data_IF_591963934670
#
_entry.id   IF_591963934670
#
_cell.length_a   1.000
_cell.length_b   1.000
_cell.length_c   1.000
_cell.angle_alpha   90.00
_cell.angle_beta   90.00
_cell.angle_gamma   90.00
#
_symmetry.space_group_name_H-M   'P 1'
#
loop_
_entity.id
_entity.type
_entity.pdbx_description
1 polymer ?
#
# COMPACT_ATOMS: atom_id res chain seq x y z
N UNK A 1 25.22 -8.02 4.55
CA UNK A 1 24.79 -8.13 5.87
C UNK A 1 23.68 -8.58 5.34
N UNK A 2 23.64 -9.84 5.31
CA UNK A 2 22.46 -11.21 4.83
C UNK A 2 21.93 -12.30 5.81
N UNK A 3 22.24 -11.67 6.40
CA UNK A 3 22.03 -12.92 7.75
C UNK A 3 20.57 -13.02 8.25
N UNK A 4 19.81 -12.12 7.87
CA UNK A 4 18.16 -12.38 8.07
C UNK A 4 17.31 -12.62 7.00
N UNK A 5 18.25 -12.49 5.74
CA UNK A 5 17.93 -12.98 3.96
C UNK A 5 17.97 -14.65 4.33
N UNK A 6 19.41 -14.97 5.47
CA UNK A 6 19.40 -16.47 4.57
C UNK A 6 19.26 -17.28 6.39
N UNK A 7 17.85 -16.77 6.77
CA UNK A 7 17.55 -17.47 7.93
C UNK A 7 16.72 -18.77 7.59
N UNK A 8 16.85 -19.68 7.81
CA UNK A 8 16.21 -21.00 7.51
C UNK A 8 14.58 -20.64 7.08
N UNK A 9 13.67 -21.24 6.74
CA UNK A 9 12.46 -21.16 6.28
C UNK A 9 11.46 -21.64 7.48
N UNK A 10 11.82 -22.71 8.34
CA UNK A 10 11.63 -23.33 9.68
C UNK A 10 11.48 -22.22 10.76
N UNK A 11 13.07 -21.45 10.87
CA UNK A 11 13.28 -20.64 11.63
C UNK A 11 12.12 -19.22 11.75
N UNK A 12 12.06 -18.75 10.69
CA UNK A 12 11.61 -17.89 10.40
C UNK A 12 9.83 -18.30 10.81
N UNK A 13 9.13 -19.24 10.84
CA UNK A 13 7.97 -19.58 10.73
C UNK A 13 7.67 -19.83 12.48
N UNK A 14 8.74 -20.39 12.64
CA UNK A 14 8.87 -20.86 14.56
C UNK A 14 9.34 -19.75 15.06
N UNK A 15 9.69 -18.52 15.00
CA UNK A 15 9.62 -17.43 15.52
C UNK A 15 8.60 -16.24 15.47
N UNK A 16 8.32 -16.48 14.39
CA UNK A 16 6.98 -15.56 13.73
C UNK A 16 5.59 -16.32 14.63
N UNK A 17 5.71 -17.79 14.78
CA UNK A 17 4.69 -18.45 15.93
C UNK A 17 4.50 -18.20 17.14
N UNK A 18 5.68 -17.92 17.38
CA UNK A 18 6.42 -17.89 18.57
C UNK A 18 5.97 -16.11 19.57
N UNK A 19 6.49 -15.23 18.72
CA UNK A 19 6.23 -13.88 18.73
C UNK A 19 5.35 -13.00 18.22
N UNK A 20 5.12 -13.47 17.20
CA UNK A 20 3.94 -12.61 16.19
C UNK A 20 2.36 -13.20 16.37
N UNK A 21 2.26 -14.45 16.74
CA UNK A 21 0.97 -15.07 16.86
C UNK A 21 0.45 -15.17 18.36
N UNK A 22 1.61 -15.34 19.44
CA UNK A 22 0.78 -15.23 20.87
C UNK A 22 0.91 -16.44 21.49
N UNK A 23 1.82 -17.56 20.74
CA UNK A 23 2.20 -18.96 21.32
C UNK A 23 3.57 -18.62 22.67
N UNK A 24 3.83 -17.48 22.73
CA UNK A 24 4.71 -17.40 22.98
C UNK A 24 4.74 -16.07 24.40
N UNK A 25 6.05 -15.79 24.91
CA UNK A 25 5.73 -13.99 25.67
C UNK A 25 5.38 -12.82 25.17
N UNK A 26 4.93 -12.03 25.51
CA UNK A 26 4.07 -10.76 24.70
C UNK A 26 5.16 -10.43 24.34
N UNK A 27 5.27 -10.25 22.93
CA UNK A 27 6.48 -8.73 22.41
C UNK A 27 5.45 -7.37 22.82
N UNK A 28 6.69 -6.58 23.34
CA UNK A 28 5.92 -4.63 23.48
C UNK A 28 5.86 -4.85 21.83
N UNK A 29 5.02 -3.44 21.75
CA UNK A 29 4.87 -3.00 19.68
C UNK A 29 5.80 -2.52 19.44
N UNK A 30 7.32 -2.11 19.73
CA UNK A 30 8.40 -2.39 19.49
C UNK A 30 9.36 -3.69 19.35
N UNK A 31 9.06 -4.63 20.02
CA UNK A 31 9.62 -5.56 20.00
C UNK A 31 8.66 -6.56 18.31
N UNK A 32 7.32 -6.47 18.45
CA UNK A 32 6.86 -7.27 17.68
C UNK A 32 7.09 -6.77 16.40
N UNK A 33 7.58 -5.26 16.09
CA UNK A 33 7.79 -4.44 15.09
C UNK A 33 9.39 -4.99 14.44
N UNK A 34 10.28 -5.07 15.32
CA UNK A 34 11.35 -5.45 14.67
C UNK A 34 11.58 -7.12 14.56
N UNK A 35 10.83 -7.56 15.26
CA UNK A 35 10.50 -9.36 14.65
C UNK A 35 10.11 -9.15 13.20
N UNK A 36 8.83 -8.56 12.81
CA UNK A 36 8.71 -8.64 11.31
C UNK A 36 9.15 -8.10 10.43
N UNK A 37 10.49 -6.87 11.09
CA UNK A 37 11.14 -6.33 9.88
C UNK A 37 11.96 -7.33 9.73
N UNK A 38 12.88 -7.73 10.47
CA UNK A 38 13.85 -8.88 10.76
C UNK A 38 13.88 -10.06 10.00
N UNK A 39 11.99 -10.70 10.51
CA UNK A 39 11.94 -12.03 9.70
C UNK A 39 11.61 -12.16 8.22
N UNK A 40 10.49 -10.65 7.84
CA UNK A 40 10.12 -11.16 6.86
C UNK A 40 10.67 -9.92 5.61
N UNK A 41 11.21 -8.76 6.08
CA UNK A 41 11.51 -7.64 4.77
C UNK A 41 12.51 -7.58 4.53
N UNK A 42 13.97 -8.13 4.42
CA UNK A 42 14.82 -8.41 4.19
C UNK A 42 14.90 -9.95 2.95
N UNK A 43 13.94 -11.13 3.13
CA UNK A 43 14.01 -12.17 2.77
C UNK A 43 12.38 -11.63 1.72
N UNK A 44 11.97 -10.64 2.18
CA UNK A 44 10.66 -10.64 0.78
C UNK A 44 11.67 -9.28 0.16
N UNK A 45 12.30 -8.48 0.44
CA UNK A 45 12.86 -7.45 -0.60
C UNK A 45 14.02 -8.40 -1.62
N UNK A 46 14.41 -9.66 -1.27
CA UNK A 46 15.34 -10.14 -1.93
C UNK A 46 14.80 -11.54 -2.57
N UNK A 47 13.04 -11.53 -2.37
CA UNK A 47 12.07 -12.69 -3.53
C UNK A 47 12.39 -12.63 -5.03
N UNK A 48 13.34 -13.49 -5.63
CA UNK A 48 13.20 -13.71 -7.33
C UNK A 48 12.32 -14.71 -7.66
N UNK A 49 11.56 -15.59 -6.36
CA UNK A 49 10.83 -16.99 -6.95
C UNK A 49 9.65 -16.34 -6.05
N UNK A 50 8.70 -17.61 -6.28
CA UNK A 50 7.38 -17.59 -5.74
C UNK A 50 7.67 -17.95 -3.87
N UNK A 51 6.58 -16.56 -2.96
CA UNK A 51 7.15 -16.97 -1.70
C UNK A 51 6.49 -18.43 -1.23
N UNK A 52 7.13 -19.39 -0.17
CA UNK A 52 6.78 -20.57 0.09
C UNK A 52 5.28 -20.28 0.53
N UNK A 53 4.10 -21.31 0.28
CA UNK A 53 3.22 -21.12 0.86
C UNK A 53 3.02 -20.92 2.76
N UNK A 54 3.45 -22.20 3.20
CA UNK A 54 3.33 -22.15 4.75
C UNK A 54 4.06 -20.46 5.53
N UNK A 55 5.08 -19.97 4.65
CA UNK A 55 5.33 -18.48 4.78
C UNK A 55 4.36 -17.66 4.95
N UNK A 56 3.84 -17.48 4.05
CA UNK A 56 3.04 -16.83 3.60
C UNK A 56 1.67 -17.02 4.63
N UNK A 57 1.26 -18.33 4.70
CA UNK A 57 -0.06 -18.50 5.85
C UNK A 57 0.73 -17.59 7.12
N UNK A 58 1.86 -18.21 7.57
CA UNK A 58 2.61 -17.86 8.68
C UNK A 58 2.28 -15.66 8.80
N UNK A 59 3.10 -15.45 7.84
CA UNK A 59 2.89 -14.03 7.39
C UNK A 59 1.30 -13.37 7.55
N UNK A 60 0.71 -13.89 7.04
CA UNK A 60 -1.01 -13.66 6.96
C UNK A 60 -1.34 -13.68 8.33
N UNK A 61 -1.25 -14.49 8.99
CA UNK A 61 -1.42 -15.18 10.50
C UNK A 61 -0.77 -13.57 10.99
N UNK A 62 0.35 -13.64 11.10
CA UNK A 62 1.03 -12.02 11.88
C UNK A 62 -0.10 -10.78 11.25
N UNK A 63 -0.43 -10.86 10.33
CA UNK A 63 -0.78 -9.39 9.86
C UNK A 63 -2.47 -9.41 10.43
N UNK A 64 -3.17 -10.09 10.59
CA UNK A 64 -4.26 -10.43 11.50
C UNK A 64 -3.92 -10.24 13.18
N UNK A 65 -3.10 -10.80 13.63
CA UNK A 65 -2.56 -10.54 15.28
C UNK A 65 -1.97 -9.47 15.29
N UNK A 66 -1.21 -8.33 14.51
CA UNK A 66 -0.68 -7.35 14.69
C UNK A 66 -0.38 -6.41 13.83
N UNK A 67 -1.47 -6.16 13.59
CA UNK A 67 -1.82 -5.23 12.06
C UNK A 67 -0.58 -4.04 11.93
N UNK A 68 -0.41 -3.43 13.16
CA UNK A 68 0.56 -2.42 13.27
C UNK A 68 2.04 -2.51 12.88
N UNK A 69 2.78 -3.82 13.71
CA UNK A 69 3.72 -4.56 13.19
C UNK A 69 3.70 -4.84 12.23
N UNK A 70 2.88 -5.24 11.35
CA UNK A 70 2.97 -5.79 9.82
C UNK A 70 3.23 -4.46 8.72
N UNK A 71 2.10 -3.52 9.00
CA UNK A 71 1.99 -2.24 8.54
C UNK A 71 3.51 -1.55 8.62
N UNK A 72 3.95 -1.08 9.68
CA UNK A 72 5.31 -0.83 9.54
C UNK A 72 6.46 -1.23 9.95
N UNK A 73 6.56 -2.25 10.17
CA UNK A 73 7.64 -2.86 9.77
C UNK A 73 7.70 -3.95 8.43
N UNK A 74 7.14 -3.75 7.55
CA UNK A 74 6.94 -5.04 6.65
C UNK A 74 6.60 -3.65 5.31
N UNK A 75 4.83 -3.52 5.33
CA UNK A 75 4.22 -3.53 4.54
C UNK A 75 4.56 -1.82 3.91
N UNK A 76 5.13 -0.93 4.74
CA UNK A 76 5.46 0.59 4.76
C UNK A 76 6.51 0.49 3.87
N UNK A 77 7.53 -0.50 4.68
CA UNK A 77 9.15 -0.55 4.07
C UNK A 77 9.32 -0.68 2.73
N UNK A 78 8.51 -1.84 2.67
CA UNK A 78 8.32 -2.61 1.18
C UNK A 78 7.76 -1.11 0.37
N UNK A 79 7.17 -0.71 0.34
CA UNK A 79 5.98 -0.25 -0.65
C UNK A 79 6.31 1.73 -0.76
N UNK A 80 6.67 1.96 0.09
CA UNK A 80 7.61 3.75 0.59
C UNK A 80 8.92 3.83 0.45
N UNK A 81 9.89 2.59 0.84
CA UNK A 81 11.16 3.11 0.96
C UNK A 81 11.10 3.41 2.26
N UNK A 82 10.49 3.78 3.28
CA UNK A 82 10.48 4.17 4.35
C UNK A 82 11.24 3.55 5.31
N UNK A 83 12.37 3.75 5.56
CA UNK A 83 13.68 2.69 6.76
C UNK A 83 12.71 3.93 7.57
N UNK A 84 12.07 3.25 8.69
CA UNK A 84 11.45 3.72 9.90
C UNK A 84 12.89 4.13 11.27
N UNK A 85 14.06 3.21 10.63
CA UNK A 85 15.20 3.98 11.33
C UNK A 85 16.53 4.41 10.58
N UNK A 86 16.53 4.51 9.52
CA UNK A 86 18.09 5.12 8.95
C UNK A 86 17.71 6.59 8.71
N UNK A 87 18.36 7.48 10.04
CA UNK A 87 18.26 8.47 9.76
C UNK A 87 20.08 8.95 8.98
N UNK A 88 20.78 8.02 8.60
CA UNK A 88 22.08 8.15 8.07
C UNK A 88 21.82 7.49 6.44
N UNK A 89 20.76 7.22 5.95
CA UNK A 89 20.50 6.50 4.47
C UNK A 89 19.64 7.73 3.81
N UNK A 90 19.30 9.05 4.54
CA UNK A 90 18.07 9.47 3.82
C UNK A 90 19.08 10.12 2.42
N UNK A 91 19.91 9.80 1.83
CA UNK A 91 20.64 10.53 1.02
C UNK A 91 20.53 9.26 -0.71
N UNK A 92 19.54 9.67 -1.18
CA UNK A 92 19.77 9.45 -2.55
C UNK A 92 19.45 7.83 -2.56
N UNK A 93 17.87 7.06 -2.72
CA UNK A 93 17.35 6.47 -3.24
C UNK A 93 15.91 6.45 -4.00
N UNK A 94 16.14 5.79 -4.65
CA UNK A 94 14.87 5.75 -5.85
C UNK A 94 13.98 5.06 -4.62
N UNK A 95 12.24 5.18 -5.32
CA UNK A 95 11.96 3.97 -4.11
C UNK A 95 11.73 3.09 -5.30
N UNK A 96 12.08 1.80 -4.11
CA UNK A 96 12.39 0.80 -5.02
C UNK A 96 11.19 0.06 -6.10
N UNK A 97 11.29 -0.11 -7.18
CA UNK A 97 10.58 -0.84 -8.08
C UNK A 97 10.54 -2.21 -7.48
N UNK A 98 8.95 -2.34 -7.14
CA UNK A 98 8.67 -4.08 -6.24
C UNK A 98 8.47 -4.80 -7.58
N UNK A 99 9.07 -5.80 -7.54
CA UNK A 99 9.17 -7.01 -8.53
C UNK A 99 7.52 -7.84 -8.24
N UNK A 100 7.42 -8.40 -8.91
CA UNK A 100 6.07 -9.03 -9.16
C UNK A 100 5.69 -9.79 -7.99
N UNK A 101 6.85 -10.82 -7.26
CA UNK A 101 6.36 -11.37 -6.18
C UNK A 101 5.88 -10.76 -4.98
N UNK A 102 6.72 -9.78 -4.72
CA UNK A 102 6.62 -8.52 -3.84
C UNK A 102 5.08 -7.76 -3.91
N UNK A 103 4.80 -7.27 -4.95
CA UNK A 103 3.61 -7.32 -5.26
C UNK A 103 2.28 -7.90 -4.50
N UNK A 104 2.33 -9.50 -5.10
CA UNK A 104 1.82 -10.06 -5.27
C UNK A 104 1.76 -10.19 -3.51
N UNK A 105 3.25 -10.71 -2.71
CA UNK A 105 2.46 -11.07 -0.84
C UNK A 105 1.72 -9.67 -0.25
N UNK A 106 2.35 -8.63 -0.89
CA UNK A 106 1.43 -7.22 -0.15
C UNK A 106 0.22 -7.24 -0.51
N UNK A 107 -0.56 -7.24 -1.61
CA UNK A 107 -1.34 -7.75 -1.95
C UNK A 107 -2.28 -8.98 -1.71
N UNK A 108 -1.75 -10.06 -1.12
CA UNK A 108 -1.97 -11.26 -0.56
C UNK A 108 -2.34 -10.51 0.97
N UNK A 109 -1.60 -10.09 1.73
CA UNK A 109 -1.80 -9.54 3.57
C UNK A 109 -2.91 -8.44 3.38
N UNK A 110 -3.48 -7.41 1.63
CA UNK A 110 -4.17 -6.53 1.98
C UNK A 110 -5.51 -7.72 1.98
N UNK A 111 -5.32 -8.60 0.98
CA UNK A 111 -6.69 -9.35 0.69
C UNK A 111 -7.57 -10.54 1.30
N UNK A 112 -6.23 -10.70 2.50
CA UNK A 112 -6.55 -12.05 3.37
C UNK A 112 -8.15 -11.94 4.65
N UNK A 113 -8.99 -12.46 4.50
CA UNK A 113 -9.85 -12.70 5.43
C UNK A 113 -9.81 -12.20 6.64
N UNK A 114 -10.27 -11.05 7.30
CA UNK A 114 -9.31 -10.77 8.38
C UNK A 114 -8.68 -9.96 8.84
N UNK A 115 -7.76 -9.36 7.62
CA UNK A 115 -6.85 -8.56 7.77
C UNK A 115 -7.57 -7.14 7.47
N UNK A 116 -8.47 -7.06 7.48
CA UNK A 116 -8.83 -5.42 6.80
C UNK A 116 -8.81 -4.42 8.10
N UNK A 117 -8.37 -4.31 9.09
CA UNK A 117 -7.37 -3.37 9.90
C UNK A 117 -6.18 -3.12 9.82
N UNK A 118 -5.52 -4.18 9.02
CA UNK A 118 -4.00 -4.32 8.72
C UNK A 118 -4.25 -3.09 7.24
N UNK A 119 -5.34 -3.56 6.65
CA UNK A 119 -5.22 -2.48 5.20
C UNK A 119 -6.13 -0.82 5.56
N UNK A 120 -6.67 -1.04 6.33
CA UNK A 120 -7.14 0.08 6.66
C UNK A 120 -5.46 0.93 7.45
N UNK A 121 -4.86 0.68 8.10
CA UNK A 121 -3.52 1.18 8.85
C UNK A 121 -2.85 1.47 7.74
N UNK A 122 -2.30 0.23 6.51
CA UNK A 122 -1.70 0.73 5.44
C UNK A 122 -2.09 1.95 4.72
N UNK A 123 -3.22 1.33 4.03
CA UNK A 123 -4.17 3.02 3.53
C UNK A 123 -3.98 4.17 4.08
N UNK A 124 -3.79 4.73 5.44
CA UNK A 124 -3.93 5.94 6.14
C UNK A 124 -1.97 6.21 6.53
N UNK A 125 -1.54 5.20 6.10
CA UNK A 125 0.21 5.48 6.49
C UNK A 125 0.54 5.88 4.61
N UNK A 126 -0.52 5.17 3.47
CA UNK A 126 0.45 5.94 2.82
C UNK A 126 -0.37 6.92 2.47
N UNK A 127 -1.48 7.28 2.51
CA UNK A 127 -1.98 8.78 2.50
C UNK A 127 -1.30 9.75 2.94
N UNK A 128 -0.94 9.50 4.57
CA UNK A 128 -0.38 10.26 5.21
C UNK A 128 1.12 10.70 4.69
N UNK A 129 1.80 9.97 4.24
CA UNK A 129 3.10 9.62 3.61
C UNK A 129 2.84 11.19 2.59
N UNK A 130 2.32 10.90 1.64
CA UNK A 130 1.81 11.31 0.62
C UNK A 130 1.30 12.79 0.99
N UNK A 131 0.42 13.11 1.55
CA UNK A 131 -0.10 14.08 1.89
C UNK A 131 1.16 15.19 2.65
N UNK A 132 2.19 14.57 3.38
CA UNK A 132 3.35 15.63 3.48
C UNK A 132 4.22 15.95 2.86
N UNK A 133 4.46 14.82 2.10
CA UNK A 133 5.45 14.89 1.04
C UNK A 133 5.33 15.98 0.04
N UNK A 134 3.34 16.47 -0.58
CA UNK A 134 2.88 17.54 -1.48
C UNK A 134 2.98 18.10 -0.92
N UNK A 135 2.81 18.77 0.66
CA UNK A 135 2.27 19.58 1.23
C UNK A 135 3.72 20.09 1.42
N UNK A 136 4.91 19.61 1.34
CA UNK A 136 6.06 20.32 1.63
C UNK A 136 6.66 20.72 -0.30
N UNK A 137 6.46 20.51 -1.30
CA UNK A 137 6.52 20.63 -2.08
C UNK A 137 6.53 22.38 -2.46
N UNK A 138 5.29 22.98 -1.46
CA UNK A 138 4.80 24.37 -1.85
C UNK A 138 5.48 25.53 -0.40
N UNK A 139 6.92 24.48 0.03
CA UNK A 139 7.39 25.39 1.69
C UNK A 139 8.88 24.56 1.01
N UNK A 140 9.78 25.43 0.00
CA UNK A 140 11.21 24.98 0.03
C UNK A 140 11.81 24.97 -1.11
N UNK A 141 12.75 25.56 -1.66
CA UNK A 141 13.55 24.81 -2.63
C UNK A 141 13.56 24.01 -4.36
N UNK A 142 14.11 24.62 -5.06
CA UNK A 142 14.80 24.19 -5.88
C UNK A 142 14.99 22.65 -5.91
N UNK A 143 14.17 21.56 -6.58
CA UNK A 143 14.72 20.56 -6.39
C UNK A 143 15.05 20.43 -7.96
N UNK A 144 16.18 19.74 -8.12
CA UNK A 144 16.60 18.98 -9.12
C UNK A 144 15.91 18.57 -10.05
N UNK A 145 15.23 18.25 -11.33
CA UNK A 145 14.09 18.06 -12.03
C UNK A 145 14.66 16.49 -12.13
N UNK A 146 13.73 15.32 -11.39
CA UNK A 146 13.78 14.47 -11.62
C UNK A 146 13.58 13.53 -10.60
N UNK A 147 13.42 14.33 -8.85
CA UNK A 147 13.19 13.82 -8.12
C UNK A 147 11.26 13.81 -7.37
N UNK A 148 10.66 13.58 -8.30
CA UNK A 148 9.42 13.65 -7.83
C UNK A 148 8.99 12.33 -7.15
N UNK A 149 8.30 12.50 -5.75
CA UNK A 149 7.89 11.03 -4.77
C UNK A 149 6.76 10.29 -5.95
N UNK A 150 6.31 10.73 -7.02
CA UNK A 150 5.38 10.20 -8.10
C UNK A 150 5.86 8.95 -9.24
N UNK A 151 7.34 9.67 -9.08
CA UNK A 151 8.26 9.01 -10.46
C UNK A 151 8.17 7.48 -11.07
N UNK A 152 7.85 6.69 -9.24
CA UNK A 152 8.11 5.35 -9.38
C UNK A 152 7.10 4.35 -9.05
N UNK A 153 5.52 5.35 -9.63
CA UNK A 153 4.52 4.41 -9.11
C UNK A 153 4.34 3.64 -10.64
N UNK A 154 4.14 2.50 -10.46
CA UNK A 154 3.94 1.60 -11.92
C UNK A 154 2.36 0.66 -11.23
N UNK A 155 2.31 -0.02 -12.29
CA UNK A 155 1.10 -1.11 -12.39
C UNK A 155 1.39 -1.64 -10.68
N UNK A 156 2.58 -2.39 -10.59
CA UNK A 156 2.37 -2.68 -9.57
C UNK A 156 1.99 -1.81 -8.11
N UNK A 157 2.44 -0.94 -7.72
CA UNK A 157 1.52 -0.10 -7.35
C UNK A 157 -0.05 0.48 -6.64
N UNK A 158 -0.79 0.50 -8.42
CA UNK A 158 -1.77 0.32 -8.70
C UNK A 158 -2.50 -1.20 -8.19
N UNK A 159 -2.15 -1.81 -8.62
CA UNK A 159 -2.48 -2.96 -7.62
C UNK A 159 -2.25 -3.37 -6.32
N UNK A 160 -1.40 -2.85 -5.93
CA UNK A 160 -1.43 -2.72 -4.45
C UNK A 160 -2.43 -1.73 -4.07
N UNK A 161 -2.77 -0.90 -4.10
CA UNK A 161 -3.77 0.30 -3.51
C UNK A 161 -5.27 -0.48 -4.19
N UNK A 162 -5.54 -1.13 -5.29
CA UNK A 162 -6.84 -1.84 -5.64
C UNK A 162 -7.16 -2.56 -4.66
N UNK A 163 -5.79 -3.38 -3.86
CA UNK A 163 -6.43 -4.75 -3.28
C UNK A 163 -6.81 -3.78 -1.90
N UNK A 164 -6.21 -2.78 -1.50
CA UNK A 164 -6.17 -2.27 -0.30
C UNK A 164 -7.56 -1.45 -0.19
N UNK A 165 -8.28 -0.87 -1.60
CA UNK A 165 -9.50 -0.18 -1.74
C UNK A 165 -10.54 -1.40 -1.10
N UNK A 166 -10.16 -2.21 -1.83
CA UNK A 166 -11.55 -3.83 -1.65
C UNK A 166 -11.60 -4.12 -0.29
N UNK A 167 -10.28 -4.30 0.39
CA UNK A 167 -10.34 -4.92 1.92
C UNK A 167 -10.85 -4.04 2.96
N UNK A 168 -10.54 -2.58 2.49
CA UNK A 168 -10.96 -1.36 3.44
C UNK A 168 -12.64 -1.06 3.28
N UNK A 169 -13.53 -2.00 2.29
CA UNK A 169 -14.82 -1.51 2.23
C UNK A 169 -15.61 -1.03 3.18
N UNK A 170 -15.45 -1.59 4.46
CA UNK A 170 -16.59 -1.92 5.61
C UNK A 170 -15.73 -0.50 6.59
N UNK A 171 -13.97 -0.22 5.99
CA UNK A 171 -13.85 1.39 6.98
C UNK A 171 -13.99 2.69 6.40
N UNK A 172 -14.77 2.67 5.32
CA UNK A 172 -14.68 4.13 4.40
C UNK A 172 -15.10 4.97 5.06
N UNK A 173 -14.55 6.14 5.06
CA UNK A 173 -15.00 7.48 5.39
C UNK A 173 -14.48 8.53 4.22
N UNK A 174 -14.97 9.47 4.80
CA UNK A 174 -14.47 10.54 3.31
C UNK A 174 -13.00 11.13 3.30
N UNK A 175 -11.92 11.05 4.63
CA UNK A 175 -11.21 11.17 4.29
C UNK A 175 -10.35 10.03 3.61
N UNK A 176 -10.54 9.33 3.64
CA UNK A 176 -9.95 7.65 3.28
C UNK A 176 -10.37 8.05 1.63
N UNK A 177 -11.28 8.65 1.17
CA UNK A 177 -11.70 8.44 -0.16
C UNK A 177 -10.83 9.57 -0.96
N UNK A 178 -11.00 10.60 0.00
CA UNK A 178 -10.47 12.42 -0.93
C UNK A 178 -9.14 11.98 -0.47
N UNK A 179 -8.50 11.21 0.30
CA UNK A 179 -6.68 10.85 0.37
C UNK A 179 -6.21 10.06 -0.85
N UNK A 180 -7.20 8.92 -1.17
CA UNK A 180 -7.21 8.02 -2.25
C UNK A 180 -7.23 8.71 -3.47
N UNK A 181 -7.60 9.90 -4.21
CA UNK A 181 -8.36 10.63 -5.09
C UNK A 181 -6.69 11.40 -5.13
N UNK A 182 -6.28 11.95 -4.28
CA UNK A 182 -4.93 12.77 -4.17
C UNK A 182 -3.79 12.00 -4.43
N UNK A 183 -3.92 10.63 -3.94
CA UNK A 183 -2.83 9.00 -3.83
C UNK A 183 -2.82 8.84 -5.96
N UNK A 184 -4.25 8.45 -6.45
CA UNK A 184 -4.36 8.39 -7.79
C UNK A 184 -4.24 9.94 -8.62
N UNK A 185 -3.89 10.75 -8.20
CA UNK A 185 -4.03 11.95 -9.08
C UNK A 185 -2.19 12.26 -9.08
N UNK A 186 -1.25 11.60 -8.27
CA UNK A 186 0.02 11.74 -7.79
C UNK A 186 0.44 10.42 -8.97
N UNK A 187 -0.10 9.63 -9.36
CA UNK A 187 0.22 8.40 -11.00
C UNK A 187 1.25 9.69 -12.10
N UNK A 188 1.99 9.13 -12.39
CA UNK A 188 3.03 9.54 -13.46
C UNK A 188 1.93 9.43 -14.99
N UNK A 189 1.76 10.69 -15.53
CA UNK A 189 0.82 10.67 -16.72
C UNK A 189 1.06 9.02 -17.84
N UNK A 190 1.96 8.29 -17.89
CA UNK A 190 2.17 7.10 -18.72
C UNK A 190 0.94 6.24 -17.96
N UNK A 191 1.42 5.80 -16.95
CA UNK A 191 1.21 5.10 -15.67
C UNK A 191 -1.06 5.60 -15.77
N UNK A 192 -1.46 6.59 -15.68
CA UNK A 192 -2.23 7.10 -16.09
C UNK A 192 -3.35 6.58 -17.39
N UNK A 193 -2.88 6.94 -18.46
CA UNK A 193 -2.71 6.76 -19.41
C UNK A 193 -2.88 5.28 -20.04
N UNK A 194 -2.21 4.38 -19.77
CA UNK A 194 -2.05 3.11 -20.25
C UNK A 194 -2.46 2.09 -19.10
N UNK A 195 -2.73 2.04 -17.93
CA UNK A 195 -2.48 0.84 -17.07
C UNK A 195 -3.98 0.27 -16.99
N UNK A 196 -4.10 -0.87 -17.15
CA UNK A 196 -5.37 -1.49 -16.89
C UNK A 196 -5.73 -1.16 -15.07
N UNK A 197 -4.51 -1.29 -14.37
CA UNK A 197 -4.31 -1.77 -13.20
C UNK A 197 -5.01 -0.34 -12.38
N UNK A 198 -3.82 0.35 -12.99
CA UNK A 198 -4.94 2.02 -12.77
C UNK A 198 -5.90 2.12 -12.66
N UNK A 199 -6.74 1.81 -14.07
CA UNK A 199 -8.07 2.49 -14.20
C UNK A 199 -9.06 1.35 -13.31
N UNK A 200 -8.45 -0.05 -13.14
CA UNK A 200 -9.50 -0.91 -12.72
C UNK A 200 -8.92 -0.48 -10.41
N UNK A 201 -8.11 0.34 -10.27
CA UNK A 201 -7.70 1.03 -8.95
C UNK A 201 -8.88 2.13 -8.85
N UNK A 202 -9.08 3.41 -9.85
CA UNK A 202 -9.93 3.99 -9.96
C UNK A 202 -11.65 3.37 -9.83
N UNK A 203 -11.79 2.70 -10.63
CA UNK A 203 -13.09 2.17 -10.55
C UNK A 203 -13.30 1.46 -9.07
N UNK A 204 -12.62 0.62 -8.62
CA UNK A 204 -12.67 -0.19 -7.34
C UNK A 204 -13.31 0.96 -5.74
N UNK A 205 -12.14 2.47 -5.72
CA UNK A 205 -12.64 3.57 -5.77
C UNK A 205 -14.07 4.21 -5.53
N UNK A 206 -14.19 4.42 -6.75
CA UNK A 206 -15.52 4.65 -7.04
C UNK A 206 -16.76 4.10 -6.79
N UNK A 207 -16.31 2.70 -6.38
CA UNK A 207 -17.68 1.34 -6.80
C UNK A 207 -17.29 1.47 -4.92
N UNK A 208 -16.57 1.24 -4.07
CA UNK A 208 -15.98 1.63 -2.55
C UNK A 208 -17.09 2.91 -2.35
N UNK A 209 -17.14 3.58 -2.37
CA UNK A 209 -17.49 5.35 -2.12
C UNK A 209 -18.98 4.99 -2.49
N UNK A 210 -19.63 4.56 -3.89
CA UNK A 210 -20.17 4.55 -3.96
C UNK A 210 -21.43 3.75 -2.62
N UNK A 211 -21.03 2.45 -2.64
CA UNK A 211 -21.32 1.34 -2.19
C UNK A 211 -21.78 1.49 -0.09
N UNK A 212 -20.50 2.54 -0.03
CA UNK A 212 -21.06 2.74 1.22
C UNK A 212 -22.11 4.18 1.17
N UNK A 213 -22.02 4.79 0.45
CA UNK A 213 -23.11 6.05 -0.03
C UNK A 213 -21.80 7.69 1.00
N UNK A 214 -20.84 7.25 0.57
CA UNK A 214 -19.69 8.13 1.04
C UNK A 214 -19.47 9.01 -0.64
N UNK A 215 -20.20 10.43 -0.02
CA UNK A 215 -19.73 11.68 -1.55
C UNK A 215 -18.63 11.88 -1.53
N UNK A 216 -17.40 11.80 -2.27
CA UNK A 216 -16.52 12.63 -2.62
C UNK A 216 -16.84 13.91 -2.84
N UNK A 217 -15.48 15.02 -2.10
CA UNK A 217 -16.27 16.36 -2.38
C UNK A 217 -15.70 16.51 -4.42
N UNK A 218 -16.53 17.87 -4.65
CA UNK A 218 -16.85 18.28 -5.57
C UNK A 218 -15.12 18.30 -6.34
N UNK A 219 -14.41 18.72 -5.85
CA UNK A 219 -13.10 18.49 -6.31
C UNK A 219 -12.53 17.33 -6.48
N UNK A 220 -12.77 16.25 -5.66
CA UNK A 220 -12.42 14.82 -5.80
C UNK A 220 -13.22 14.14 -6.90
N UNK A 221 -14.87 14.44 -6.71
CA UNK A 221 -15.44 13.71 -8.33
C UNK A 221 -14.81 14.57 -9.63
N UNK A 222 -14.70 15.87 -9.72
CA UNK A 222 -13.59 16.41 -10.87
C UNK A 222 -12.52 15.97 -11.26
N UNK A 223 -11.79 15.43 -10.21
CA UNK A 223 -10.47 14.77 -10.96
C UNK A 223 -10.22 13.47 -10.76
N UNK A 224 -11.61 12.82 -10.54
CA UNK A 224 -12.09 10.93 -10.99
C UNK A 224 -12.44 11.59 -12.49
N UNK A 225 -13.28 12.21 -12.86
CA UNK A 225 -14.07 12.73 -13.75
C UNK A 225 -13.01 12.88 -15.07
N UNK A 226 -11.59 13.83 -14.53
CA UNK A 226 -10.51 13.71 -15.69
C UNK A 226 -9.47 12.66 -15.77
N UNK A 227 -9.43 11.77 -14.49
CA UNK A 227 -8.61 10.48 -14.90
C UNK A 227 -9.53 9.91 -15.41
N UNK A 228 -10.90 9.61 -15.51
CA UNK A 228 -11.92 8.78 -16.45
C UNK A 228 -11.60 8.92 -17.81
N UNK A 229 -11.61 9.91 -18.35
CA UNK A 229 -11.15 10.67 -19.48
C UNK A 229 -10.06 10.90 -20.61
N UNK A 230 -8.82 11.09 -19.09
CA UNK A 230 -7.43 10.69 -19.85
C UNK A 230 -7.52 9.32 -20.14
N UNK A 231 -7.25 8.20 -19.20
CA UNK A 231 -6.89 6.99 -19.24
C UNK A 231 -7.86 6.22 -20.03
N UNK A 232 -8.89 6.89 -20.78
CA UNK A 232 -9.78 5.60 -22.25
C UNK A 232 -9.85 4.71 -21.76
N UNK A 233 -9.48 3.50 -21.01
CA UNK A 233 -9.78 2.35 -20.16
C UNK A 233 -10.62 2.58 -19.46
N UNK A 234 -11.83 1.65 -19.59
CA UNK A 234 -12.53 1.33 -18.01
C UNK A 234 -13.63 2.99 -17.97
N UNK A 235 -13.28 3.73 -19.00
CA UNK A 235 -14.17 5.14 -18.89
C UNK A 235 -15.44 5.11 -18.81
N UNK A 236 -16.36 4.39 -19.72
CA UNK A 236 -17.64 4.09 -19.37
C UNK A 236 -18.08 3.36 -18.23
N UNK A 237 -17.31 2.32 -17.52
CA UNK A 237 -17.71 2.17 -16.05
C UNK A 237 -17.24 3.13 -14.75
N UNK A 238 -16.62 4.26 -14.68
CA UNK A 238 -15.64 4.92 -13.80
C UNK A 238 -17.11 6.03 -14.23
N UNK A 239 -17.16 6.54 -15.58
CA UNK A 239 -18.48 7.35 -15.55
C UNK A 239 -19.74 7.13 -14.98
N UNK A 240 -19.94 5.69 -15.06
CA UNK A 240 -21.43 5.15 -14.60
C UNK A 240 -21.41 4.75 -12.99
N UNK A 241 -20.27 4.81 -12.96
CA UNK A 241 -20.29 4.56 -10.98
C UNK A 241 -20.06 6.00 -10.36
N UNK A 242 -19.65 6.78 -10.83
CA UNK A 242 -19.27 8.56 -10.33
C UNK A 242 -21.21 9.22 -10.55
N UNK A 243 -21.61 8.43 -11.98
CA UNK A 243 -23.14 9.06 -12.02
C UNK A 243 -23.67 8.84 -10.79
N UNK A 244 -24.01 7.46 -10.35
CA UNK A 244 -24.30 6.36 -9.17
C UNK A 244 -23.91 7.06 -8.06
N UNK A 245 -23.16 7.92 -7.96
CA UNK A 245 -22.75 8.35 -6.82
C UNK A 245 -23.76 9.91 -6.08
N UNK A 246 -23.80 10.75 -7.86
CA UNK A 246 -24.57 12.22 -7.31
C UNK A 246 -25.97 11.64 -7.31
N UNK A 247 -26.94 10.62 -7.09
CA UNK A 247 -28.00 10.02 -6.98
C UNK A 247 -28.27 9.71 -5.79
N UNK A 248 -27.48 9.30 -5.11
CA UNK A 248 -27.54 9.00 -3.64
C UNK A 248 -27.48 10.20 -2.69
#
# INVERSE_FOLDING_TARGET
MDFFASLPAELCILLSDRYLRGSGPELSQRGALWAVKFLWLDKIHLLDVSFPREQLKTLLSAAKSRPVSVVDGLLAPLVMGDSVFDSTRAASRERPELGKHQVEIVCGVLKDEGAGKTALMFCRRIIASILQHTASDDLSCTQAPGSSPAASWGDGMALILQSAIIAIKEFVDFDIVSGFVKLLRSFPPTVRLESRAFASTVLALCNMAKTKGVMPSDPDVQTLREMAESAGLMRRSILAALKGLARN
#
